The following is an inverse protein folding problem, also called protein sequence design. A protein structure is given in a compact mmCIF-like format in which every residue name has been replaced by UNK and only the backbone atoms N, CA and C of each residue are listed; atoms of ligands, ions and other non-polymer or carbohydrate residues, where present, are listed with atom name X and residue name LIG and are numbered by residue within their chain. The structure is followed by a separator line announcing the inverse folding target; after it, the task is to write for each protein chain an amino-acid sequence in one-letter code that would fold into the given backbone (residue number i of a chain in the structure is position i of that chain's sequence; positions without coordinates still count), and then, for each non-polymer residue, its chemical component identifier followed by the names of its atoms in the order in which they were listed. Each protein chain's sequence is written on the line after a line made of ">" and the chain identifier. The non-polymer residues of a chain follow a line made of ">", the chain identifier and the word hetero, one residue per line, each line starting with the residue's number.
data_IF_509843466283
#
_entry.id   IF_509843466283
#
_cell.length_a   1.000
_cell.length_b   1.000
_cell.length_c   1.000
_cell.angle_alpha   90.00
_cell.angle_beta   90.00
_cell.angle_gamma   90.00
#
_symmetry.space_group_name_H-M   'P 1'
#
loop_
_entity.id
_entity.type
_entity.pdbx_description
1 polymer ?
#
# COMPACT_ATOMS: atom_id res chain seq x y z
N UNK A 1 8.62 17.80 -20.87
CA UNK A 1 8.04 18.02 -19.26
C UNK A 1 7.69 16.77 -18.60
N UNK A 2 8.57 16.37 -17.84
CA UNK A 2 8.51 14.83 -17.18
C UNK A 2 7.20 14.32 -16.65
N UNK A 3 6.56 14.38 -17.26
CA UNK A 3 5.30 13.57 -17.23
C UNK A 3 5.72 12.48 -15.75
N UNK A 4 5.24 12.85 -14.43
CA UNK A 4 5.65 12.30 -13.40
C UNK A 4 4.50 11.39 -12.81
N UNK A 5 4.03 10.21 -14.23
CA UNK A 5 3.41 9.28 -14.37
C UNK A 5 3.51 8.60 -12.92
N UNK A 6 2.24 8.33 -11.79
CA UNK A 6 2.15 7.84 -10.69
C UNK A 6 1.71 6.35 -11.35
N UNK A 7 3.10 6.16 -10.66
CA UNK A 7 2.95 4.12 -10.75
C UNK A 7 2.44 3.21 -9.09
N UNK A 8 2.35 2.12 -9.35
CA UNK A 8 1.89 1.06 -8.23
C UNK A 8 3.28 0.85 -7.88
N UNK A 9 3.38 0.95 -6.13
CA UNK A 9 4.13 0.60 -5.67
C UNK A 9 3.38 -0.51 -4.49
N UNK A 10 4.39 -1.75 -3.96
CA UNK A 10 4.00 -2.29 -3.37
C UNK A 10 4.77 -2.10 -1.93
N UNK A 11 4.55 -2.03 -0.69
CA UNK A 11 4.85 -1.74 0.45
C UNK A 11 5.00 -2.88 1.41
N UNK A 12 5.67 -4.06 1.77
CA UNK A 12 5.68 -5.11 3.02
C UNK A 12 5.36 -4.23 4.24
N UNK A 13 4.83 -5.35 4.66
CA UNK A 13 4.45 -4.01 5.92
C UNK A 13 4.47 -5.52 7.46
N UNK A 14 4.48 -5.52 8.15
CA UNK A 14 3.90 -6.21 9.07
C UNK A 14 2.46 -6.94 9.30
N UNK A 15 2.37 -8.35 9.30
CA UNK A 15 1.26 -8.74 8.95
C UNK A 15 0.20 -8.18 10.01
N UNK A 16 -1.09 -8.01 10.42
CA UNK A 16 -2.48 -7.94 11.25
C UNK A 16 -2.00 -6.07 11.34
N UNK A 17 -0.83 -5.49 11.41
CA UNK A 17 -1.13 -4.21 11.36
C UNK A 17 -1.29 -3.20 9.84
N UNK A 18 -1.77 -4.05 9.04
CA UNK A 18 -1.81 -3.08 7.28
C UNK A 18 -2.91 -2.12 7.53
N UNK A 19 -3.77 -2.59 8.28
CA UNK A 19 -4.90 -1.08 8.79
C UNK A 19 -3.96 -0.12 9.03
N UNK A 20 -3.10 -0.59 10.30
CA UNK A 20 -2.48 1.49 10.83
C UNK A 20 -1.69 1.11 10.02
N UNK A 21 -0.78 0.74 9.34
CA UNK A 21 0.62 1.35 8.13
C UNK A 21 -1.18 1.81 7.39
N UNK A 22 -1.87 1.71 7.06
CA UNK A 22 -2.62 2.76 6.05
C UNK A 22 -2.62 4.12 6.38
N UNK A 23 -3.52 3.86 7.73
CA UNK A 23 -3.35 5.10 8.42
C UNK A 23 -2.46 5.81 9.02
N UNK A 24 -1.27 5.20 9.35
CA UNK A 24 -0.06 6.33 9.29
C UNK A 24 0.49 6.58 7.93
N UNK A 25 0.08 6.31 6.93
CA UNK A 25 0.54 6.52 5.27
C UNK A 25 -0.06 7.76 5.27
N UNK A 26 -1.56 7.65 5.63
CA UNK A 26 -2.74 8.75 5.33
C UNK A 26 -1.95 9.99 5.76
N UNK A 27 -1.87 9.74 7.76
CA UNK A 27 -1.28 10.81 8.51
C UNK A 27 0.03 11.74 7.62
N UNK A 28 0.76 11.04 7.26
CA UNK A 28 2.24 11.57 7.04
C UNK A 28 1.73 11.93 5.54
N UNK A 29 0.76 11.60 4.49
CA UNK A 29 0.54 12.38 3.48
C UNK A 29 0.06 13.72 3.95
N UNK A 30 -0.90 13.84 4.82
CA UNK A 30 -1.65 14.91 5.44
C UNK A 30 -0.64 15.84 5.79
N UNK A 31 0.55 15.52 6.47
CA UNK A 31 1.55 16.22 7.42
C UNK A 31 2.40 16.49 6.83
N UNK A 32 2.49 16.12 5.83
CA UNK A 32 3.75 16.82 4.88
C UNK A 32 2.95 17.36 2.88
N UNK A 33 1.67 17.12 3.41
CA UNK A 33 0.79 18.32 2.07
C UNK A 33 1.30 16.89 0.58
N UNK A 34 1.53 15.56 1.02
CA UNK A 34 2.04 14.38 -0.36
C UNK A 34 0.98 14.33 -0.89
N UNK A 35 -0.48 14.69 -0.88
CA UNK A 35 -1.34 14.50 -1.64
C UNK A 35 -1.55 14.46 -3.46
N UNK A 36 -0.93 15.11 -3.58
CA UNK A 36 -0.40 15.44 -4.76
C UNK A 36 0.34 14.77 -5.60
N UNK A 37 1.57 14.39 -4.54
CA UNK A 37 2.23 12.72 -5.06
C UNK A 37 1.71 11.74 -4.99
N UNK A 38 0.98 11.20 -3.72
CA UNK A 38 0.52 10.03 -3.35
C UNK A 38 -0.94 10.03 -3.29
N UNK A 39 -1.41 9.38 -4.54
CA UNK A 39 -2.88 9.46 -5.29
C UNK A 39 -3.97 8.65 -4.16
N UNK A 40 -3.47 6.85 -3.91
CA UNK A 40 -3.88 6.32 -3.35
C UNK A 40 -3.40 5.12 -2.60
N UNK A 41 -3.68 4.65 -1.38
CA UNK A 41 -3.13 3.50 -0.59
C UNK A 41 -3.93 2.64 -0.65
N UNK A 42 -4.16 1.28 -1.20
CA UNK A 42 -4.93 0.46 -1.00
C UNK A 42 -4.28 -0.78 -0.15
N UNK A 43 -5.12 -1.78 0.72
CA UNK A 43 -4.77 -3.19 1.51
C UNK A 43 -5.60 -4.18 0.92
N UNK A 44 -4.63 -5.35 -0.01
CA UNK A 44 -5.40 -6.25 -0.57
C UNK A 44 -6.58 -6.84 0.29
N UNK A 45 -7.00 -6.54 1.00
CA UNK A 45 -8.34 -7.54 1.78
C UNK A 45 -9.34 -7.94 0.60
N UNK A 46 -9.81 -8.54 1.16
CA UNK A 46 -11.46 -9.61 0.09
C UNK A 46 -12.09 -9.50 1.39
N UNK A 47 -13.59 -8.97 1.40
CA UNK A 47 -14.59 -8.84 1.96
C UNK A 47 -15.63 -10.31 2.09
N UNK A 48 -15.14 -11.34 2.98
CA UNK A 48 -15.81 -12.34 3.19
C UNK A 48 -17.04 -12.29 3.71
N UNK A 49 -18.25 -13.05 3.40
CA UNK A 49 -19.57 -13.27 3.97
C UNK A 49 -19.52 -14.48 5.34
N UNK A 50 -18.94 -13.89 6.15
CA UNK A 50 -19.49 -15.32 6.75
C UNK A 50 -20.59 -15.80 7.47
N UNK A 51 -21.62 -16.57 7.38
CA UNK A 51 -22.95 -16.72 8.09
C UNK A 51 -22.01 -17.41 9.60
N UNK A 52 -22.70 -16.35 10.80
CA UNK A 52 -22.68 -16.36 12.15
C UNK A 52 -23.97 -16.61 12.70
N UNK A 53 -23.93 -17.58 13.37
CA UNK A 53 -25.55 -17.61 14.21
C UNK A 53 -26.82 -17.23 12.99
N UNK A 54 -27.00 -17.72 12.00
CA UNK A 54 -28.05 -17.06 10.77
C UNK A 54 -27.80 -15.39 10.61
N UNK A 55 -26.87 -14.66 11.04
CA UNK A 55 -26.81 -13.47 10.79
C UNK A 55 -25.60 -13.30 9.86
N UNK A 56 -25.72 -12.37 8.37
CA UNK A 56 -24.68 -12.56 7.61
C UNK A 56 -23.16 -11.08 8.47
N UNK A 57 -22.58 -11.67 8.51
CA UNK A 57 -21.10 -10.66 9.37
C UNK A 57 -19.99 -10.94 8.14
N UNK A 58 -20.10 -9.50 7.73
CA UNK A 58 -19.18 -8.96 6.56
C UNK A 58 -17.39 -8.82 7.48
N UNK A 59 -16.40 -9.66 7.35
CA UNK A 59 -15.67 -10.18 7.76
C UNK A 59 -14.57 -9.81 6.86
N UNK A 60 -13.04 -8.94 6.70
CA UNK A 60 -12.48 -8.72 5.81
C UNK A 60 -11.27 -9.43 5.99
N UNK A 61 -10.83 -10.27 5.44
CA UNK A 61 -9.69 -11.30 5.08
C UNK A 61 -8.67 -10.77 3.77
N UNK A 62 -7.72 -10.48 4.75
CA UNK A 62 -6.55 -10.19 3.94
C UNK A 62 -6.00 -11.36 3.13
N UNK A 63 -6.33 -11.06 1.68
CA UNK A 63 -5.80 -11.75 0.87
C UNK A 63 -4.16 -11.97 0.61
N UNK A 64 -3.34 -10.85 0.72
CA UNK A 64 -1.73 -10.91 0.76
C UNK A 64 -1.28 -10.25 2.29
N UNK A 65 -1.02 -10.94 3.38
CA UNK A 65 -1.19 -10.69 4.46
C UNK A 65 0.59 -9.58 4.60
N UNK A 66 0.27 -8.73 4.60
CA UNK A 66 1.68 -8.02 4.85
C UNK A 66 1.99 -7.03 3.81
N UNK A 67 1.37 -6.81 2.70
CA UNK A 67 1.08 -6.43 1.66
C UNK A 67 0.14 -4.96 1.46
N UNK A 68 1.00 -3.60 1.17
CA UNK A 68 -0.16 -2.54 0.78
C UNK A 68 0.46 -2.11 -0.54
N UNK A 69 -0.69 -1.76 -0.97
CA UNK A 69 -0.27 -1.22 -2.52
C UNK A 69 -0.47 0.26 -2.46
N UNK A 70 0.33 1.04 -2.94
CA UNK A 70 0.44 2.40 -2.99
C UNK A 70 0.66 2.85 -4.43
N UNK A 71 -0.12 3.89 -5.02
CA UNK A 71 -0.23 4.63 -6.10
C UNK A 71 0.43 6.17 -5.95
N UNK A 72 1.73 5.93 -6.23
CA UNK A 72 2.16 6.99 -6.13
C UNK A 72 3.43 7.71 -6.86
N UNK A 73 4.09 8.92 -7.00
CA UNK A 73 5.29 9.21 -7.64
C UNK A 73 6.41 9.32 -6.96
N UNK A 74 6.96 8.29 -6.87
CA UNK A 74 8.00 8.28 -6.47
C UNK A 74 9.73 9.57 -6.32
N UNK A 75 9.37 10.71 -6.06
CA UNK A 75 10.27 11.31 -6.50
C UNK A 75 11.35 11.74 -5.29
N UNK A 76 12.40 11.72 -5.10
CA UNK A 76 13.25 12.15 -3.56
C UNK A 76 12.90 11.43 -2.66
N UNK A 77 12.06 12.21 -1.70
CA UNK A 77 12.14 11.27 -0.11
C UNK A 77 11.20 10.79 0.27
N UNK A 78 9.98 10.46 -1.20
CA UNK A 78 9.08 9.68 -0.81
C UNK A 78 9.20 8.60 -0.42
N UNK A 79 10.40 7.78 -0.73
CA UNK A 79 10.36 6.39 -0.61
C UNK A 79 11.65 6.25 0.80
N UNK A 80 11.83 7.34 1.24
CA UNK A 80 12.24 7.45 2.58
C UNK A 80 11.17 7.54 3.75
N UNK A 81 9.76 8.49 3.55
CA UNK A 81 9.07 8.97 4.46
C UNK A 81 8.34 7.30 4.61
N UNK A 82 7.87 6.91 3.19
CA UNK A 82 7.30 5.60 2.99
C UNK A 82 8.15 3.98 4.04
N UNK A 83 9.47 4.32 3.85
CA UNK A 83 10.10 3.34 4.39
C UNK A 83 10.35 3.56 6.36
N UNK A 84 9.93 4.76 6.50
CA UNK A 84 10.25 5.35 7.78
C UNK A 84 8.57 5.00 8.80
N UNK A 85 7.36 5.28 8.09
CA UNK A 85 6.69 4.41 8.85
C UNK A 85 6.48 3.27 9.66
N UNK A 86 5.94 3.33 10.94
CA UNK A 86 6.07 2.36 11.87
C UNK A 86 4.84 0.88 11.17
N UNK A 87 6.00 0.05 11.13
CA UNK A 87 5.30 -1.70 10.67
C UNK A 87 5.58 -1.52 8.99
N UNK A 88 6.14 -0.78 8.81
CA UNK A 88 6.67 -1.09 7.36
C UNK A 88 7.96 -1.70 7.73
N UNK A 89 8.40 -2.80 6.60
CA UNK A 89 9.47 -3.73 6.56
C UNK A 89 10.48 -2.93 5.48
N UNK A 90 9.70 -2.40 4.21
CA UNK A 90 10.07 -2.21 3.02
C UNK A 90 9.66 -1.94 1.84
N UNK A 91 10.14 -2.12 0.90
CA UNK A 91 9.19 -1.92 -0.62
C UNK A 91 9.61 -3.45 -1.18
N UNK A 92 8.57 -3.74 -1.65
CA UNK A 92 8.47 -4.92 -2.86
C UNK A 92 9.35 -3.66 -3.65
N UNK A 93 10.70 -4.73 -4.09
CA UNK A 93 12.00 -4.31 -4.84
C UNK A 93 13.21 -4.60 -5.20
N UNK A 94 14.10 -4.01 -5.70
CA UNK A 94 15.37 -5.07 -5.63
C UNK A 94 15.64 -5.00 -4.45
N UNK A 95 16.34 -6.19 -3.77
CA UNK A 95 16.56 -6.93 -2.62
C UNK A 95 18.04 -6.24 -2.17
N UNK A 96 18.88 -5.77 -3.24
CA UNK A 96 20.25 -4.96 -3.33
C UNK A 96 20.09 -3.65 -2.89
N UNK A 97 19.28 -2.83 -3.90
CA UNK A 97 18.93 -1.65 -3.27
C UNK A 97 18.10 -0.68 -2.77
N UNK A 98 17.07 -1.72 -2.25
CA UNK A 98 15.87 -1.62 -1.76
C UNK A 98 15.01 -0.36 -2.33
N UNK A 99 15.63 -0.28 -3.55
CA UNK A 99 14.32 0.38 -4.42
C UNK A 99 13.36 -0.09 -4.61
N UNK A 100 12.36 0.96 -4.57
CA UNK A 100 10.47 0.41 -5.21
C UNK A 100 10.87 -0.14 -6.09
N UNK A 101 10.89 -0.84 -6.59
CA UNK A 101 10.14 -1.38 -7.97
C UNK A 101 8.30 -1.10 -8.56
N UNK A 102 8.08 -0.53 -9.12
CA UNK A 102 6.72 -0.06 -9.92
C UNK A 102 5.98 -0.98 -10.15
N UNK A 103 5.38 -1.49 -10.43
CA UNK A 103 4.54 -2.77 -11.21
C UNK A 103 3.82 -2.13 -11.60
N UNK A 104 4.03 -2.75 -12.86
CA UNK A 104 3.31 -2.92 -14.33
C UNK A 104 1.31 -2.55 -14.15
N UNK A 105 1.45 -1.67 -14.67
CA UNK A 105 -0.58 -1.61 -14.75
C UNK A 105 -1.37 -2.99 -15.19
N UNK A 106 -0.53 -4.03 -16.02
CA UNK A 106 -0.83 -5.22 -15.62
C UNK A 106 -1.04 -6.07 -14.50
N UNK A 107 -0.14 -5.69 -13.76
CA UNK A 107 0.02 -6.80 -12.45
C UNK A 107 -0.97 -5.90 -11.41
N UNK A 108 -0.77 -4.42 -11.22
CA UNK A 108 -1.12 -3.64 -10.25
C UNK A 108 -3.13 -4.06 -10.76
N UNK A 109 -3.29 -4.25 -11.80
CA UNK A 109 -5.04 -4.60 -11.98
C UNK A 109 -5.06 -5.81 -11.49
N UNK A 110 -4.33 -6.84 -11.64
CA UNK A 110 -5.02 -7.89 -11.44
C UNK A 110 -5.01 -8.41 -9.66
N UNK A 111 -4.04 -7.76 -9.43
CA UNK A 111 -4.04 -7.24 -7.66
C UNK A 111 -5.14 -6.57 -7.31
N UNK A 112 -5.78 -5.41 -8.12
CA UNK A 112 -7.11 -4.94 -7.89
C UNK A 112 -8.58 -5.45 -7.90
N UNK A 113 -8.57 -6.52 -9.31
CA UNK A 113 -9.66 -6.75 -9.53
C UNK A 113 -10.02 -6.61 -11.11
#
# INVERSE_FOLDING_TARGET
>A
MEENVKKWYVLRAIGGKEKKVKEYIDNEIKRLNLADLIAQVLIPTEKVYQIRNGKKVSKERIFYPGYVLIEAVLVGEIQHILKDIPNVIGFLGDPKTGEPIPLRQSEANRILG
#
